data_IF_912283110745
#
_entry.id   IF_912283110745
#
_cell.length_a   1.000
_cell.length_b   1.000
_cell.length_c   1.000
_cell.angle_alpha   90.00
_cell.angle_beta   90.00
_cell.angle_gamma   90.00
#
_symmetry.space_group_name_H-M   'P 1'
#
loop_
_entity.id
_entity.type
_entity.pdbx_description
1 polymer ?
#
# COMPACT_ATOMS: atom_id res chain seq x y z
N UNK A 1 2.61 10.02 -21.47
CA UNK A 1 2.89 9.20 -20.36
C UNK A 1 1.70 8.21 -20.10
N UNK A 2 1.31 6.81 -20.48
CA UNK A 2 0.12 6.15 -20.39
C UNK A 2 0.47 5.54 -18.83
N UNK A 3 -0.56 5.88 -18.18
CA UNK A 3 -0.82 5.08 -17.06
C UNK A 3 -1.10 4.07 -17.40
N UNK A 4 0.17 2.60 -16.58
CA UNK A 4 -0.11 1.32 -16.52
C UNK A 4 -1.53 1.32 -15.55
N UNK A 5 -2.80 1.04 -16.64
CA UNK A 5 -3.89 0.22 -15.49
C UNK A 5 -3.15 -1.17 -15.24
N UNK A 6 -3.96 -1.37 -13.99
CA UNK A 6 -3.17 -2.83 -13.20
C UNK A 6 -4.92 -3.66 -14.08
N UNK A 7 -4.24 -4.25 -14.96
CA UNK A 7 -5.39 -5.20 -15.37
C UNK A 7 -5.11 -7.07 -14.43
N UNK A 8 -3.64 -6.98 -13.85
CA UNK A 8 -3.78 -8.49 -13.22
C UNK A 8 -3.38 -8.78 -12.04
N UNK A 9 -3.15 -9.26 -11.54
CA UNK A 9 -2.88 -10.05 -9.98
C UNK A 9 -1.41 -9.87 -10.08
N UNK A 10 -0.64 -10.18 -11.16
CA UNK A 10 0.49 -10.25 -11.81
C UNK A 10 1.34 -9.00 -11.49
N UNK A 11 0.56 -8.17 -12.63
CA UNK A 11 1.10 -6.44 -12.18
C UNK A 11 0.91 -5.98 -10.89
N UNK A 12 -0.57 -6.10 -9.96
CA UNK A 12 -0.55 -5.64 -8.48
C UNK A 12 0.81 -6.22 -7.85
N UNK A 13 1.39 -7.77 -8.19
CA UNK A 13 2.63 -8.08 -7.28
C UNK A 13 3.47 -7.53 -7.72
N UNK A 14 4.03 -7.34 -9.37
CA UNK A 14 5.07 -6.47 -9.63
C UNK A 14 5.27 -5.02 -9.27
N UNK A 15 4.03 -4.43 -9.11
CA UNK A 15 3.78 -2.96 -8.85
C UNK A 15 4.34 -2.98 -6.93
N UNK A 16 3.96 -4.19 -6.06
CA UNK A 16 3.89 -3.59 -4.57
C UNK A 16 5.53 -4.47 -4.66
N UNK A 17 6.18 -5.53 -5.13
CA UNK A 17 7.84 -5.78 -5.13
C UNK A 17 8.25 -4.02 -5.53
N UNK A 18 7.72 -3.21 -6.61
CA UNK A 18 8.45 -1.97 -6.99
C UNK A 18 8.44 -1.56 -5.79
N UNK A 19 7.32 -0.92 -5.25
CA UNK A 19 7.10 -0.13 -3.93
C UNK A 19 7.85 -0.41 -3.13
N UNK A 20 7.80 -1.91 -2.06
CA UNK A 20 8.78 -1.88 -1.46
C UNK A 20 9.96 -2.26 -1.31
N UNK A 21 10.72 -2.30 -2.63
CA UNK A 21 12.10 -2.15 -2.99
C UNK A 21 12.49 -0.33 -3.11
N UNK A 22 11.83 0.61 -2.75
CA UNK A 22 12.06 1.71 -2.74
C UNK A 22 12.06 2.41 -1.00
N UNK A 23 11.37 1.71 -0.44
CA UNK A 23 11.67 1.80 0.87
C UNK A 23 12.94 1.60 1.74
N UNK A 24 12.78 2.52 2.41
CA UNK A 24 13.74 2.49 3.44
C UNK A 24 13.91 1.23 4.35
N UNK A 25 15.12 0.90 4.48
CA UNK A 25 15.32 -0.50 5.65
C UNK A 25 14.22 -0.25 6.90
N UNK A 26 13.94 0.93 7.58
CA UNK A 26 13.28 1.45 8.41
C UNK A 26 12.10 1.54 8.39
N UNK A 27 11.88 2.19 7.23
CA UNK A 27 10.27 1.93 6.98
C UNK A 27 9.80 0.31 6.25
N UNK A 28 10.43 -0.44 5.73
CA UNK A 28 9.93 -1.73 5.77
C UNK A 28 10.17 -2.23 6.98
N UNK A 29 10.84 -1.93 7.72
CA UNK A 29 10.88 -3.17 9.54
C UNK A 29 9.50 -2.33 9.61
N UNK A 30 9.20 -0.99 10.03
CA UNK A 30 7.55 -0.37 9.99
C UNK A 30 6.81 -1.08 9.36
N UNK A 31 6.64 -1.27 8.09
CA UNK A 31 5.35 -1.35 7.19
C UNK A 31 5.66 -3.09 7.85
N UNK A 32 6.68 -4.21 7.72
CA UNK A 32 6.21 -5.51 8.55
C UNK A 32 5.50 -5.51 10.05
N UNK A 33 6.18 -4.74 10.47
CA UNK A 33 5.23 -4.60 12.09
C UNK A 33 3.87 -3.99 12.05
N UNK A 34 3.45 -3.24 11.38
CA UNK A 34 1.98 -2.48 10.57
C UNK A 34 1.46 -3.83 10.56
N UNK A 35 1.82 -4.60 8.91
CA UNK A 35 1.57 -5.44 8.36
C UNK A 35 1.24 -6.90 9.35
N UNK A 36 1.92 -7.43 10.71
CA UNK A 36 2.07 -8.17 11.76
C UNK A 36 1.11 -8.10 12.43
N UNK A 37 0.36 -6.92 12.52
CA UNK A 37 -0.53 -6.42 13.97
C UNK A 37 -1.79 -5.91 13.49
N UNK A 38 -3.08 -6.56 13.22
CA UNK A 38 -4.59 -6.35 12.81
C UNK A 38 -4.68 -5.19 13.84
N UNK A 39 -4.52 -4.47 14.73
CA UNK A 39 -4.82 -3.25 15.19
C UNK A 39 -4.12 -2.27 14.51
N UNK A 40 -2.55 -2.34 14.33
CA UNK A 40 -1.88 -1.44 13.77
C UNK A 40 -2.36 -0.92 12.49
N UNK A 41 -3.36 -2.73 11.70
CA UNK A 41 -3.65 -2.38 10.12
C UNK A 41 -5.17 -1.44 10.28
N UNK A 42 -5.86 -1.84 11.38
CA UNK A 42 -6.79 -1.27 11.40
C UNK A 42 -6.84 0.79 11.94
N UNK A 43 -6.06 0.47 13.26
CA UNK A 43 -5.58 2.25 13.08
C UNK A 43 -5.18 2.45 11.77
N UNK A 44 -4.16 2.21 10.97
CA UNK A 44 -3.94 3.07 9.91
C UNK A 44 -5.17 3.72 8.90
N UNK A 45 -5.84 2.42 8.51
CA UNK A 45 -6.50 2.44 7.75
C UNK A 45 -7.94 3.21 7.94
N UNK A 46 -8.22 3.46 9.24
CA UNK A 46 -9.00 4.78 9.81
C UNK A 46 -8.51 5.95 10.06
N UNK A 47 -7.51 6.65 9.42
CA UNK A 47 -6.78 7.57 9.36
C UNK A 47 -7.20 8.37 8.33
N UNK A 48 -7.55 9.62 8.31
CA UNK A 48 -8.35 10.72 7.52
C UNK A 48 -7.39 10.15 6.30
N UNK A 49 -6.31 10.34 6.32
CA UNK A 49 -5.10 10.27 4.87
C UNK A 49 -5.45 9.06 4.30
N UNK A 50 -5.50 7.91 4.94
CA UNK A 50 -5.39 6.46 4.58
C UNK A 50 -6.86 6.31 4.25
N UNK A 51 -7.75 6.71 4.64
CA UNK A 51 -9.29 6.88 3.89
C UNK A 51 -9.28 7.30 2.85
N UNK A 52 -8.64 8.94 2.46
CA UNK A 52 -8.76 9.30 1.27
C UNK A 52 -7.85 8.56 0.30
N UNK A 53 -6.79 7.99 0.51
CA UNK A 53 -6.02 7.17 -0.06
C UNK A 53 -6.90 6.30 -1.23
N UNK A 54 -8.05 5.74 0.13
CA UNK A 54 -8.21 4.25 0.27
C UNK A 54 -9.34 4.70 -1.16
N UNK A 55 -9.87 5.81 -1.27
CA UNK A 55 -10.68 6.43 -2.28
C UNK A 55 -10.15 6.50 -3.34
N UNK A 56 -8.97 7.12 -3.61
CA UNK A 56 -7.99 7.31 -4.62
C UNK A 56 -7.89 5.84 -5.16
N UNK A 57 -7.70 5.18 -4.83
CA UNK A 57 -7.49 4.05 -5.02
C UNK A 57 -8.10 2.48 -5.28
N UNK A 58 -9.69 2.73 -4.62
CA UNK A 58 -10.76 1.90 -5.24
C UNK A 58 -11.82 2.86 -4.52
N UNK A 59 -12.19 3.81 -4.71
CA UNK A 59 -13.24 4.50 -5.28
C UNK A 59 -13.29 4.97 -6.80
N UNK A 60 -15.06 4.18 -7.40
CA UNK A 60 -14.80 4.19 -8.92
C UNK A 60 -15.23 6.03 -9.00
#
# INVERSE_FOLDING_TARGET
MRMKEIHSDADRRALLEKLRGQLSPEDENTLQRILADKDAQQKLLSTPQARELMKQLFGK
#
